data_IF_565757622074
#
_entry.id   IF_565757622074
#
_cell.length_a   1.000
_cell.length_b   1.000
_cell.length_c   1.000
_cell.angle_alpha   90.00
_cell.angle_beta   90.00
_cell.angle_gamma   90.00
#
_symmetry.space_group_name_H-M   'P 1'
#
loop_
_entity.id
_entity.type
_entity.pdbx_description
1 polymer ?
#
# COMPACT_ATOMS: atom_id res chain seq x y z
N UNK A 1 -8.82 -17.59 11.46
CA UNK A 1 -7.75 -18.38 10.37
C UNK A 1 -7.34 -16.61 9.82
N UNK A 2 -5.61 -16.97 10.07
CA UNK A 2 -5.30 -15.93 10.03
C UNK A 2 -5.04 -16.17 7.88
N UNK A 3 -5.94 -14.85 7.08
CA UNK A 3 -5.78 -14.31 6.15
C UNK A 3 -4.45 -13.44 6.03
N UNK A 4 -3.07 -14.04 5.16
CA UNK A 4 -1.84 -13.32 5.27
C UNK A 4 -2.68 -12.20 4.52
N UNK A 5 -1.57 -11.18 5.15
CA UNK A 5 -2.02 -9.75 4.56
C UNK A 5 -1.72 -9.64 3.34
N UNK A 6 -3.20 -9.42 2.21
CA UNK A 6 -3.15 -9.17 1.12
C UNK A 6 -1.91 -8.22 0.57
N UNK A 7 -1.25 -8.24 0.18
CA UNK A 7 -0.15 -7.08 -0.14
C UNK A 7 -0.23 -6.31 -1.81
N UNK A 8 -0.70 -5.26 -1.75
CA UNK A 8 -0.41 -4.29 -2.38
C UNK A 8 -0.53 -4.19 -3.91
N UNK A 9 -1.15 -5.46 -4.33
CA UNK A 9 -1.33 -6.27 -5.86
C UNK A 9 -3.12 -5.39 -5.89
N UNK A 10 -3.31 -4.34 -6.75
CA UNK A 10 -4.86 -3.78 -7.58
C UNK A 10 -5.29 -5.40 -8.30
N UNK A 11 -5.80 -6.49 -7.24
CA UNK A 11 -6.59 -7.64 -8.05
C UNK A 11 -7.66 -7.16 -8.69
N UNK A 12 -8.40 -6.34 -8.41
CA UNK A 12 -9.73 -5.96 -9.71
C UNK A 12 -8.41 -5.68 -11.10
N UNK A 13 -7.48 -4.93 -10.89
CA UNK A 13 -6.38 -4.43 -12.28
C UNK A 13 -6.10 -5.24 -12.66
N UNK A 14 -5.76 -6.65 -11.85
CA UNK A 14 -5.05 -7.60 -12.76
C UNK A 14 -6.37 -9.21 -13.80
N UNK A 15 -7.50 -8.47 -13.09
CA UNK A 15 -8.95 -9.47 -13.27
C UNK A 15 -9.14 -8.74 -14.29
N UNK A 16 -8.64 -7.06 -14.79
CA UNK A 16 -9.69 -6.09 -15.59
C UNK A 16 -10.77 -6.05 -15.32
N UNK A 17 -11.24 -5.76 -13.96
CA UNK A 17 -12.30 -5.80 -13.32
C UNK A 17 -12.33 -4.33 -12.76
N UNK A 18 -13.56 -3.51 -12.09
CA UNK A 18 -13.70 -2.66 -11.16
C UNK A 18 -14.32 -2.47 -9.63
N UNK A 19 -13.74 -1.85 -8.92
CA UNK A 19 -14.95 -2.17 -7.42
C UNK A 19 -16.12 -2.65 -7.59
N UNK A 20 -16.65 -1.93 -8.34
CA UNK A 20 -18.09 -1.49 -8.80
C UNK A 20 -18.69 -2.76 -9.77
N UNK A 21 -17.94 -3.48 -10.69
CA UNK A 21 -17.74 -5.08 -11.22
C UNK A 21 -19.03 -5.67 -10.47
N UNK A 22 -20.01 -6.49 -11.23
CA UNK A 22 -20.83 -7.35 -10.27
C UNK A 22 -19.78 -8.78 -10.33
N UNK A 23 -20.19 -9.87 -9.45
CA UNK A 23 -19.58 -11.33 -9.06
C UNK A 23 -19.78 -12.07 -10.60
N UNK A 24 -20.83 -11.96 -11.05
CA UNK A 24 -21.39 -12.62 -12.72
C UNK A 24 -20.26 -12.18 -13.69
N UNK A 25 -19.51 -10.57 -13.66
CA UNK A 25 -18.47 -9.88 -14.42
C UNK A 25 -17.05 -10.36 -14.10
N UNK A 26 -16.98 -10.47 -12.63
CA UNK A 26 -15.53 -10.71 -12.25
C UNK A 26 -15.60 -12.06 -12.86
N UNK A 27 -16.82 -13.10 -12.80
CA UNK A 27 -16.61 -14.83 -13.61
C UNK A 27 -16.35 -14.59 -15.20
N UNK A 28 -17.12 -14.13 -15.79
CA UNK A 28 -16.84 -13.98 -17.02
C UNK A 28 -15.38 -12.97 -17.18
N UNK A 29 -15.20 -12.51 -16.82
CA UNK A 29 -13.95 -11.68 -16.89
C UNK A 29 -12.40 -12.74 -16.51
N UNK A 30 -12.57 -13.66 -15.22
CA UNK A 30 -12.04 -14.39 -14.90
C UNK A 30 -11.59 -15.88 -15.95
N UNK A 31 -12.63 -16.19 -16.97
CA UNK A 31 -12.93 -17.33 -17.30
C UNK A 31 -12.43 -17.09 -18.52
N UNK A 32 -12.68 -15.66 -19.18
CA UNK A 32 -12.22 -15.28 -20.23
C UNK A 32 -10.72 -15.05 -20.06
N UNK A 33 -9.88 -14.23 -19.53
CA UNK A 33 -8.31 -14.68 -18.77
C UNK A 33 -7.65 -15.85 -18.73
N UNK A 34 -8.57 -16.95 -17.84
CA UNK A 34 -7.98 -18.17 -17.59
C UNK A 34 -7.66 -19.08 -19.48
N UNK A 35 -8.75 -18.82 -19.92
CA UNK A 35 -8.61 -19.61 -21.44
C UNK A 35 -7.93 -18.55 -22.32
N UNK A 36 -7.03 -17.79 -22.02
CA UNK A 36 -5.88 -16.83 -22.90
C UNK A 36 -4.59 -17.42 -21.96
N UNK A 37 -4.43 -17.07 -20.95
CA UNK A 37 -3.17 -17.98 -20.13
C UNK A 37 -2.72 -19.24 -20.17
N UNK A 38 -4.09 -20.27 -20.31
CA UNK A 38 -4.21 -21.23 -20.04
C UNK A 38 -2.37 -22.00 -20.57
N UNK A 39 -1.80 -22.86 -19.57
CA UNK A 39 -0.91 -23.75 -20.28
C UNK A 39 -0.56 -24.81 -21.48
N UNK A 40 -1.82 -25.09 -21.74
CA UNK A 40 -2.50 -25.97 -22.61
C UNK A 40 -2.58 -25.46 -24.02
N UNK A 41 -2.92 -24.36 -24.08
CA UNK A 41 -3.11 -23.49 -25.16
C UNK A 41 -1.47 -22.93 -25.87
N UNK A 42 -0.70 -23.25 -25.36
CA UNK A 42 0.96 -23.24 -25.49
C UNK A 42 1.54 -23.84 -26.62
N UNK A 43 2.11 -22.80 -27.89
CA UNK A 43 2.41 -23.41 -29.33
C UNK A 43 3.52 -23.87 -28.83
N UNK A 44 4.23 -25.17 -28.61
CA UNK A 44 5.55 -25.86 -29.04
C UNK A 44 6.51 -24.75 -29.02
N UNK A 45 6.18 -23.54 -29.57
CA UNK A 45 7.23 -23.01 -30.50
C UNK A 45 7.51 -21.27 -29.53
N UNK A 46 6.93 -21.45 -28.60
CA UNK A 46 7.13 -19.99 -27.66
C UNK A 46 8.41 -20.11 -26.63
N UNK A 47 9.10 -19.17 -26.13
CA UNK A 47 10.36 -19.38 -25.54
C UNK A 47 9.92 -18.98 -23.91
N UNK A 48 11.04 -20.35 -23.46
CA UNK A 48 10.96 -20.61 -22.40
C UNK A 48 10.22 -19.59 -21.22
N UNK A 49 11.06 -18.35 -21.33
CA UNK A 49 10.82 -17.09 -20.72
C UNK A 49 8.78 -16.57 -20.99
N UNK A 50 8.58 -16.70 -22.23
CA UNK A 50 7.08 -16.28 -22.48
C UNK A 50 6.04 -17.32 -21.79
N UNK A 51 6.39 -18.66 -21.70
CA UNK A 51 5.74 -19.84 -20.86
C UNK A 51 5.39 -19.35 -19.28
N UNK A 52 6.83 -19.04 -18.41
CA UNK A 52 7.14 -18.82 -17.51
C UNK A 52 5.87 -17.11 -17.28
N UNK A 53 6.32 -16.67 -17.92
CA UNK A 53 5.29 -15.10 -17.84
C UNK A 53 3.78 -15.30 -18.00
N UNK A 54 3.86 -16.19 -18.95
CA UNK A 54 2.10 -17.25 -18.81
C UNK A 54 1.86 -17.53 -17.69
N UNK A 55 2.65 -18.34 -17.02
CA UNK A 55 1.96 -19.41 -16.01
C UNK A 55 2.11 -18.10 -14.62
N UNK A 56 2.69 -17.27 -14.22
CA UNK A 56 2.87 -16.25 -13.47
C UNK A 56 1.40 -15.27 -13.75
N UNK A 57 1.63 -14.85 -14.62
CA UNK A 57 0.07 -14.01 -15.11
C UNK A 57 -0.84 -14.99 -14.47
N UNK A 58 -1.21 -16.51 -14.83
CA UNK A 58 -2.23 -17.06 -14.39
C UNK A 58 -2.66 -17.78 -13.23
N UNK A 59 -1.57 -17.82 -13.05
CA UNK A 59 -1.09 -17.54 -10.72
C UNK A 59 -1.80 -15.90 -10.32
N UNK A 60 -1.40 -15.38 -10.78
CA UNK A 60 -2.15 -13.81 -10.46
C UNK A 60 -3.36 -13.86 -10.47
N UNK A 61 -4.17 -13.71 -11.74
CA UNK A 61 -5.43 -14.41 -12.38
C UNK A 61 -6.30 -15.05 -10.76
N UNK A 62 -5.85 -16.47 -11.16
CA UNK A 62 -6.16 -17.17 -9.87
C UNK A 62 -6.54 -16.42 -8.42
N UNK A 63 -5.08 -16.33 -8.25
CA UNK A 63 -5.23 -15.36 -6.71
C UNK A 63 -6.56 -14.16 -6.35
N UNK A 64 -6.54 -13.47 -8.08
CA UNK A 64 -7.49 -12.00 -8.19
C UNK A 64 -8.89 -12.58 -8.06
N UNK A 65 -9.03 -14.13 -8.41
CA UNK A 65 -10.38 -14.53 -8.54
C UNK A 65 -10.84 -15.16 -6.75
N UNK A 66 -9.46 -15.81 -6.44
CA UNK A 66 -9.88 -16.68 -5.13
C UNK A 66 -10.22 -15.53 -3.90
N UNK A 67 -10.19 -14.30 -4.03
CA UNK A 67 -10.02 -12.96 -3.28
C UNK A 67 -11.45 -12.14 -3.78
N UNK A 68 -11.32 -11.97 -4.96
CA UNK A 68 -12.68 -11.51 -5.98
C UNK A 68 -14.16 -12.01 -6.19
N UNK A 69 -13.50 -13.36 -6.31
CA UNK A 69 -14.88 -14.46 -6.73
C UNK A 69 -15.69 -14.74 -5.46
N UNK A 70 -15.16 -14.64 -3.99
CA UNK A 70 -16.12 -14.81 -2.88
C UNK A 70 -16.63 -13.55 -2.13
N UNK A 71 -17.82 -13.24 -1.75
CA UNK A 71 -18.29 -12.26 -1.01
C UNK A 71 -18.17 -11.65 -0.18
N UNK A 72 -17.44 -12.67 0.85
CA UNK A 72 -17.14 -12.63 2.19
C UNK A 72 -15.56 -12.02 1.68
N UNK A 73 -14.87 -12.73 1.04
CA UNK A 73 -13.56 -12.22 1.14
C UNK A 73 -12.84 -11.00 0.53
N UNK A 74 -14.11 -10.37 -0.97
CA UNK A 74 -14.15 -9.60 -1.63
C UNK A 74 -14.48 -8.00 -0.07
N UNK A 75 -15.33 -8.74 0.54
CA UNK A 75 -15.67 -7.44 1.41
C UNK A 75 -14.87 -7.10 2.22
N UNK A 76 -13.99 -8.67 2.57
CA UNK A 76 -12.30 -8.41 3.68
C UNK A 76 -12.00 -7.34 3.03
N UNK A 77 -11.39 -7.66 1.78
CA UNK A 77 -10.31 -7.32 0.76
C UNK A 77 -10.98 -5.81 0.86
N UNK A 78 -11.64 -5.34 0.36
CA UNK A 78 -12.87 -3.73 0.10
C UNK A 78 -12.15 -3.15 1.36
N UNK A 79 -12.52 -3.79 2.72
CA UNK A 79 -12.14 -3.49 4.20
C UNK A 79 -11.06 -3.18 4.55
N UNK A 80 -9.90 -4.17 4.17
CA UNK A 80 -8.57 -4.02 4.13
C UNK A 80 -7.55 -3.07 3.32
N UNK A 81 -8.54 -2.72 2.30
CA UNK A 81 -8.14 -1.77 1.09
C UNK A 81 -8.44 -0.49 1.47
N UNK A 82 -9.64 0.12 2.09
CA UNK A 82 -9.70 0.98 3.03
C UNK A 82 -9.15 1.57 4.34
N UNK A 83 -9.23 0.39 5.29
CA UNK A 83 -8.01 0.57 6.10
C UNK A 83 -6.57 1.01 5.30
N UNK A 84 -5.50 0.51 4.03
CA UNK A 84 -4.80 0.86 3.57
C UNK A 84 -4.55 2.07 3.72
N UNK A 85 -5.51 2.62 2.90
CA UNK A 85 -5.59 3.94 2.05
C UNK A 85 -5.80 4.69 3.86
N UNK A 86 -6.17 4.53 4.62
CA UNK A 86 -6.31 5.75 5.36
C UNK A 86 -4.91 5.53 6.38
N UNK A 87 -4.35 4.93 6.34
CA UNK A 87 -3.18 4.24 7.06
C UNK A 87 -2.13 4.68 6.22
N UNK A 88 -2.03 5.47 4.79
CA UNK A 88 -1.04 5.64 3.96
C UNK A 88 -1.41 7.14 3.94
N UNK A 89 -2.85 8.02 4.32
CA UNK A 89 -3.18 9.30 4.22
C UNK A 89 -3.14 9.17 6.23
N UNK A 90 -1.88 9.02 6.57
CA UNK A 90 -1.81 9.76 7.62
C UNK A 90 -2.10 11.56 7.78
N UNK A 91 -2.58 11.84 8.53
CA UNK A 91 -2.84 13.67 8.50
C UNK A 91 -1.13 13.98 8.98
N UNK A 92 -0.48 14.20 7.78
CA UNK A 92 0.55 14.72 7.78
C UNK A 92 0.39 16.57 8.10
N UNK A 93 0.54 16.78 9.25
CA UNK A 93 0.16 18.33 9.78
C UNK A 93 1.49 19.33 8.71
N UNK A 94 2.30 19.05 8.70
CA UNK A 94 3.39 19.89 8.05
C UNK A 94 4.72 18.44 7.52
N UNK A 95 4.93 19.03 6.25
CA UNK A 95 6.36 18.72 5.79
C UNK A 95 7.10 20.05 6.22
N UNK A 96 8.55 19.87 7.22
CA UNK A 96 9.62 20.99 7.24
C UNK A 96 10.53 20.50 7.17
N UNK A 97 11.67 21.48 6.60
CA UNK A 97 13.16 21.18 6.65
C UNK A 97 13.73 21.42 7.70
N UNK A 98 14.42 20.23 8.18
CA UNK A 98 15.31 20.42 9.52
C UNK A 98 15.74 21.69 9.94
N UNK A 99 16.25 22.51 8.70
CA UNK A 99 16.73 23.59 8.79
C UNK A 99 15.38 24.91 9.07
N UNK A 100 14.45 24.55 8.90
CA UNK A 100 13.39 25.42 9.25
C UNK A 100 13.35 25.41 11.16
N UNK A 101 13.07 24.53 11.71
CA UNK A 101 13.65 24.00 12.83
C UNK A 101 14.55 24.82 13.77
N UNK A 102 14.28 25.81 15.37
CA UNK A 102 14.82 26.07 16.19
C UNK A 102 16.01 25.18 16.39
N UNK A 103 17.15 25.48 16.68
CA UNK A 103 18.37 24.98 16.90
C UNK A 103 18.57 25.66 18.48
N UNK A 104 18.66 24.21 19.61
CA UNK A 104 18.73 24.76 20.95
C UNK A 104 20.38 23.92 21.01
N UNK A 105 21.63 24.78 21.54
CA UNK A 105 22.38 24.48 21.26
C UNK A 105 23.13 24.02 22.42
N UNK A 106 22.52 23.99 23.71
CA UNK A 106 22.88 23.56 25.02
C UNK A 106 22.57 22.12 25.09
N UNK A 107 20.95 21.64 24.52
CA UNK A 107 20.47 20.58 24.32
C UNK A 107 20.66 19.64 22.93
N UNK A 108 21.83 19.93 22.11
CA UNK A 108 21.34 19.73 20.81
C UNK A 108 20.42 18.99 19.97
N UNK A 109 19.70 19.94 20.36
CA UNK A 109 18.11 19.38 19.93
C UNK A 109 17.75 20.87 18.68
N UNK A 110 16.65 19.97 17.87
CA UNK A 110 15.60 21.05 16.87
C UNK A 110 14.59 20.79 17.56
N UNK A 111 13.81 22.09 17.98
CA UNK A 111 12.75 21.89 17.94
C UNK A 111 12.04 23.03 17.06
N UNK A 112 10.07 22.46 17.21
CA UNK A 112 9.70 23.38 16.50
C UNK A 112 8.21 23.63 17.80
N UNK A 113 7.55 24.73 17.42
CA UNK A 113 6.05 24.89 18.05
C UNK A 113 4.90 24.36 17.42
N UNK A 114 4.47 24.08 18.34
CA UNK A 114 3.26 23.28 17.54
C UNK A 114 2.30 24.32 17.79
N UNK A 115 0.71 24.36 16.79
CA UNK A 115 -0.54 25.12 17.21
C UNK A 115 -1.24 24.64 18.64
N UNK A 116 -0.96 24.01 18.94
CA UNK A 116 -1.33 23.38 20.38
C UNK A 116 -0.73 23.97 21.09
N UNK A 117 0.06 24.59 21.03
CA UNK A 117 1.54 24.65 22.26
C UNK A 117 2.14 23.86 22.73
N UNK A 118 2.45 22.75 22.12
CA UNK A 118 3.48 21.23 22.30
C UNK A 118 4.29 22.07 21.34
N UNK A 119 5.59 21.37 21.59
CA UNK A 119 6.73 21.35 20.62
C UNK A 119 6.65 19.60 20.58
N UNK A 120 7.43 20.04 18.67
CA UNK A 120 8.45 19.00 18.58
C UNK A 120 9.47 19.00 18.75
N UNK A 121 10.13 17.95 18.96
CA UNK A 121 11.41 18.04 19.56
C UNK A 121 12.86 16.53 18.62
N UNK A 122 13.76 17.31 18.05
CA UNK A 122 14.41 16.19 17.69
C UNK A 122 16.13 16.57 17.48
N UNK A 123 16.78 14.86 18.53
CA UNK A 123 17.96 15.64 19.09
C UNK A 123 18.70 15.61 17.66
N UNK A 124 19.95 15.55 17.53
CA UNK A 124 20.99 15.86 16.53
C UNK A 124 21.13 14.15 16.31
N UNK A 125 21.54 13.86 17.14
CA UNK A 125 22.13 12.03 17.31
C UNK A 125 20.70 11.30 16.45
N UNK A 126 19.73 11.81 16.48
CA UNK A 126 18.75 11.17 15.65
C UNK A 126 18.08 11.62 14.61
N UNK A 127 18.38 12.66 14.11
CA UNK A 127 18.00 13.34 12.50
C UNK A 127 18.51 12.52 11.22
N UNK A 128 18.91 11.22 11.48
CA UNK A 128 19.68 10.50 10.27
C UNK A 128 18.24 9.10 10.28
N UNK A 129 17.87 8.86 11.68
CA UNK A 129 17.13 7.75 11.62
C UNK A 129 15.47 8.16 11.60
N UNK A 130 15.08 9.19 12.02
CA UNK A 130 13.83 10.06 12.33
C UNK A 130 13.42 10.40 11.13
N UNK A 131 12.43 9.98 10.27
CA UNK A 131 11.72 10.88 9.74
C UNK A 131 10.37 11.66 10.02
N UNK A 132 9.79 11.20 10.92
CA UNK A 132 8.66 11.70 11.36
C UNK A 132 8.36 11.80 13.04
N UNK A 133 7.94 13.11 13.06
CA UNK A 133 8.21 13.80 15.11
C UNK A 133 6.50 13.81 15.55
N UNK A 134 6.55 13.03 16.61
CA UNK A 134 5.15 13.38 17.16
C UNK A 134 5.07 14.69 18.27
N UNK A 135 4.13 15.62 18.24
CA UNK A 135 4.06 16.27 19.17
C UNK A 135 3.62 15.92 20.92
N UNK A 136 4.79 16.51 21.07
CA UNK A 136 4.64 16.63 22.87
C UNK A 136 3.22 16.76 23.38
N UNK A 137 2.01 17.43 23.36
CA UNK A 137 1.09 17.66 23.46
C UNK A 137 -0.07 17.18 22.59
N UNK A 138 -0.14 16.99 21.75
CA UNK A 138 -1.18 16.28 21.07
C UNK A 138 -0.40 15.36 19.73
N UNK A 139 -1.50 14.57 19.37
CA UNK A 139 -1.35 13.65 18.48
C UNK A 139 -1.02 14.02 16.76
N UNK A 140 -0.82 14.97 16.54
CA UNK A 140 -0.02 15.27 15.71
C UNK A 140 1.37 14.82 15.09
N UNK A 141 1.97 14.64 13.74
CA UNK A 141 2.72 14.20 13.78
C UNK A 141 3.29 14.91 12.29
N UNK A 142 4.69 15.52 12.03
CA UNK A 142 5.44 16.32 11.05
C UNK A 142 6.43 15.15 11.00
N UNK A 143 6.44 15.78 9.62
CA UNK A 143 7.25 14.67 8.43
C UNK A 143 9.06 15.80 8.25
N UNK A 144 10.10 15.14 8.69
CA UNK A 144 11.31 15.94 8.50
C UNK A 144 12.30 15.70 7.46
N UNK A 145 11.88 16.81 6.62
CA UNK A 145 12.84 16.61 5.28
C UNK A 145 14.03 17.12 5.30
N UNK A 146 15.43 16.23 4.90
CA UNK A 146 16.60 16.13 5.00
C UNK A 146 16.86 17.11 3.92
#
# INVERSE_FOLDING_TARGET
MAFERITQKDWYKILGAKPSDSQAELKRKYQKLALLYHPDKQKADVPAGEVEERVQRFIEIDQAWKILGNEETKKEYDLQQREDNLTKEWPLHAQIYLEDMSWNEDEQCYTLSCRCGGNYTVFRSETKDVSSVCCDTCSLVIEILQ
#
